data_IF_520950639250
#
_entry.id   IF_520950639250
#
_cell.length_a   1.000
_cell.length_b   1.000
_cell.length_c   1.000
_cell.angle_alpha   90.00
_cell.angle_beta   90.00
_cell.angle_gamma   90.00
#
_symmetry.space_group_name_H-M   'P 1'
#
loop_
_entity.id
_entity.type
_entity.pdbx_description
1 polymer ?
#
# COMPACT_ATOMS: atom_id res chain seq x y z
N UNK A 1 30.12 27.44 58.49
CA UNK A 1 31.27 26.25 58.23
C UNK A 1 30.74 25.25 57.18
N UNK A 2 31.13 24.76 56.47
CA UNK A 2 31.13 23.26 55.59
C UNK A 2 29.66 22.63 54.92
N UNK A 3 29.36 23.25 54.42
CA UNK A 3 28.11 22.07 53.36
C UNK A 3 29.16 21.57 52.40
N UNK A 4 29.79 21.98 51.75
CA UNK A 4 30.95 21.58 50.93
C UNK A 4 31.06 19.88 50.87
N UNK A 5 30.99 19.49 51.88
CA UNK A 5 31.35 17.76 51.99
C UNK A 5 30.66 16.94 51.27
N UNK A 6 29.36 17.07 51.79
CA UNK A 6 27.97 16.15 51.34
C UNK A 6 28.11 16.09 50.07
N UNK A 7 27.97 17.13 49.13
CA UNK A 7 27.67 17.63 47.58
C UNK A 7 27.99 16.61 47.20
N UNK A 8 29.30 16.22 46.85
CA UNK A 8 30.30 15.38 45.91
C UNK A 8 29.65 14.40 45.61
N UNK A 9 29.11 13.80 47.52
CA UNK A 9 28.99 12.49 47.16
C UNK A 9 27.64 11.74 46.66
N UNK A 10 26.41 13.06 47.21
CA UNK A 10 25.13 12.91 46.47
C UNK A 10 24.75 13.19 45.15
N UNK A 11 26.43 13.76 44.27
CA UNK A 11 25.76 14.02 42.71
C UNK A 11 26.40 12.31 42.36
N UNK A 12 27.60 11.91 42.78
CA UNK A 12 27.80 10.55 42.07
C UNK A 12 26.61 9.28 42.67
N UNK A 13 26.06 9.97 43.67
CA UNK A 13 25.15 8.56 44.24
C UNK A 13 23.74 9.06 42.92
N UNK A 14 23.63 10.26 42.38
CA UNK A 14 22.38 10.86 41.96
C UNK A 14 22.74 10.02 40.06
N UNK A 15 24.31 10.46 39.95
CA UNK A 15 24.65 9.23 38.62
C UNK A 15 24.68 8.08 38.44
N UNK A 16 24.84 7.39 39.50
CA UNK A 16 24.99 5.87 39.56
C UNK A 16 23.48 5.29 39.57
N UNK A 17 22.52 6.20 40.29
CA UNK A 17 21.22 5.73 39.91
C UNK A 17 20.61 5.88 38.69
N UNK A 18 20.89 7.18 37.99
CA UNK A 18 20.16 7.56 36.35
C UNK A 18 20.89 6.76 35.64
N UNK A 19 22.08 5.78 35.62
CA UNK A 19 22.50 5.16 34.77
C UNK A 19 22.14 3.73 35.31
N UNK A 20 21.76 3.19 36.76
CA UNK A 20 20.99 2.14 36.75
C UNK A 20 19.88 1.75 36.29
N UNK A 21 18.79 3.12 36.41
CA UNK A 21 17.63 2.88 35.96
C UNK A 21 17.52 3.03 33.98
N UNK A 22 18.76 4.10 33.67
CA UNK A 22 18.62 3.47 32.27
C UNK A 22 18.67 1.95 31.96
N UNK A 23 19.81 1.26 32.28
CA UNK A 23 19.97 0.04 32.00
C UNK A 23 18.79 -0.79 32.48
N UNK A 24 18.14 -0.14 33.53
CA UNK A 24 16.67 -1.38 33.45
C UNK A 24 15.71 -0.87 32.47
N UNK A 25 15.35 0.33 32.52
CA UNK A 25 14.63 0.69 30.72
C UNK A 25 15.17 0.20 29.28
N UNK A 26 16.30 0.07 29.39
CA UNK A 26 16.97 -0.63 28.32
C UNK A 26 16.80 -1.05 28.21
N UNK A 27 17.04 -2.61 29.43
CA UNK A 27 16.92 -4.21 29.28
C UNK A 27 15.63 -4.42 29.21
N UNK A 28 14.45 -3.52 30.10
CA UNK A 28 13.08 -3.54 29.58
C UNK A 28 12.83 -3.76 28.37
N UNK A 29 12.69 -2.73 27.48
CA UNK A 29 12.67 -2.22 25.94
C UNK A 29 13.38 -3.57 25.55
N UNK A 30 14.80 -4.33 25.63
CA UNK A 30 15.30 -5.66 25.05
C UNK A 30 14.31 -6.22 25.03
N UNK A 31 14.17 -6.67 26.63
CA UNK A 31 12.89 -7.85 26.71
C UNK A 31 11.74 -7.84 26.16
N UNK A 32 11.45 -6.53 26.12
CA UNK A 32 9.69 -6.39 24.95
C UNK A 32 9.87 -6.45 23.67
N UNK A 33 11.28 -6.81 22.89
CA UNK A 33 11.86 -7.15 21.86
C UNK A 33 11.96 -8.61 21.18
N UNK A 34 12.38 -9.39 22.45
CA UNK A 34 12.15 -10.74 22.42
C UNK A 34 10.63 -10.96 22.92
N UNK A 35 10.34 -12.03 21.84
CA UNK A 35 9.38 -13.07 21.74
C UNK A 35 8.52 -13.20 20.86
N UNK A 36 8.47 -12.60 19.51
CA UNK A 36 8.21 -13.93 18.73
C UNK A 36 8.71 -15.07 18.48
N UNK A 37 9.21 -15.63 19.59
CA UNK A 37 9.52 -17.17 19.75
C UNK A 37 8.37 -17.96 19.03
N UNK A 38 9.21 -18.71 17.88
CA UNK A 38 8.05 -19.80 17.20
C UNK A 38 7.24 -20.64 18.09
N UNK A 39 6.21 -20.06 18.78
CA UNK A 39 5.44 -20.95 18.68
C UNK A 39 5.18 -22.27 18.25
N UNK A 40 6.15 -23.65 18.65
CA UNK A 40 5.73 -24.56 18.26
C UNK A 40 4.60 -24.39 17.49
N UNK A 41 4.44 -24.60 15.88
CA UNK A 41 3.45 -24.44 15.21
C UNK A 41 3.61 -26.24 15.05
N UNK A 42 2.75 -26.75 15.96
CA UNK A 42 2.00 -28.45 15.56
C UNK A 42 1.62 -28.40 14.08
N UNK A 43 2.23 -28.89 13.58
CA UNK A 43 1.93 -29.53 12.20
C UNK A 43 0.44 -30.23 12.18
N UNK A 44 -0.66 -29.65 11.92
CA UNK A 44 -1.91 -30.40 11.72
C UNK A 44 -1.31 -31.97 10.82
N UNK A 45 -1.27 -33.03 11.57
CA UNK A 45 -1.44 -34.00 10.82
C UNK A 45 -1.39 -34.19 9.49
N UNK A 46 -0.04 -35.24 8.73
CA UNK A 46 -0.37 -35.40 7.22
C UNK A 46 -1.94 -36.12 7.13
N UNK A 47 -3.22 -36.01 7.48
CA UNK A 47 -3.91 -36.59 7.17
C UNK A 47 -5.15 -35.66 5.95
N UNK A 48 -4.08 -34.54 6.17
CA UNK A 48 -4.97 -33.58 5.07
C UNK A 48 -4.31 -33.27 3.63
N UNK A 49 -3.18 -34.09 3.79
CA UNK A 49 -2.16 -33.96 2.65
C UNK A 49 -2.70 -34.82 1.21
N UNK A 50 -3.91 -35.29 1.54
CA UNK A 50 -4.18 -36.63 0.84
C UNK A 50 -5.27 -35.77 0.01
N UNK A 51 -5.79 -35.00 0.26
CA UNK A 51 -6.66 -33.99 -0.66
C UNK A 51 -5.73 -33.25 -1.92
N UNK A 52 -5.94 -34.18 -2.71
CA UNK A 52 -4.93 -33.00 -4.35
C UNK A 52 -6.10 -31.82 -4.72
N UNK A 53 -5.62 -31.11 -4.03
CA UNK A 53 -6.25 -29.63 -4.10
C UNK A 53 -6.00 -29.53 -5.07
N UNK A 54 -6.56 -29.28 -6.53
CA UNK A 54 -5.82 -28.83 -7.36
C UNK A 54 -4.84 -27.60 -7.65
N UNK A 55 -3.58 -27.63 -7.98
CA UNK A 55 -2.82 -26.07 -7.98
C UNK A 55 -3.01 -25.58 -8.71
N UNK A 56 -4.50 -24.34 -8.53
CA UNK A 56 -4.46 -23.54 -9.09
C UNK A 56 -2.98 -23.17 -10.22
N UNK A 57 -2.96 -22.78 -10.81
CA UNK A 57 -1.77 -22.46 -11.19
C UNK A 57 -2.14 -21.36 -11.58
N UNK A 58 -2.30 -20.25 -10.90
CA UNK A 58 -2.62 -18.95 -10.88
C UNK A 58 -1.56 -18.35 -11.42
N UNK A 59 -1.72 -17.73 -12.83
CA UNK A 59 -0.17 -16.67 -13.15
C UNK A 59 -0.10 -16.22 -12.07
N UNK A 60 1.64 -15.94 -12.05
CA UNK A 60 1.71 -15.23 -11.61
C UNK A 60 2.30 -13.92 -11.93
N UNK A 61 1.23 -13.26 -12.42
CA UNK A 61 0.68 -12.08 -13.28
C UNK A 61 0.11 -10.44 -12.77
N UNK A 62 1.03 -9.56 -13.38
CA UNK A 62 -0.03 -8.26 -12.14
C UNK A 62 -1.83 -8.56 -13.36
N UNK A 63 -2.51 -8.70 -12.11
CA UNK A 63 -4.00 -8.63 -12.94
C UNK A 63 -4.85 -7.45 -13.01
N UNK A 64 -5.93 -7.03 -13.65
CA UNK A 64 -6.90 -5.92 -13.94
C UNK A 64 -6.89 -5.52 -12.47
N UNK A 65 -7.16 -4.18 -11.97
CA UNK A 65 -7.20 -3.31 -10.91
C UNK A 65 -8.97 -3.56 -10.25
N UNK A 66 -9.54 -4.11 -11.18
CA UNK A 66 -11.10 -3.65 -11.25
C UNK A 66 -11.64 -5.28 -11.92
N UNK A 67 -13.18 -5.83 -11.25
CA UNK A 67 -13.81 -6.70 -11.96
C UNK A 67 -14.93 -5.58 -12.52
N UNK A 68 -15.63 -6.57 -13.87
CA UNK A 68 -16.75 -5.72 -14.28
C UNK A 68 -16.31 -5.52 -15.48
N UNK A 69 -17.54 -5.77 -16.86
CA UNK A 69 -17.47 -5.74 -18.09
C UNK A 69 -17.81 -4.51 -18.69
N UNK A 70 -18.39 -3.24 -17.51
CA UNK A 70 -18.52 -2.29 -18.43
C UNK A 70 -17.65 -1.08 -18.17
N UNK A 71 -16.30 -1.29 -17.18
CA UNK A 71 -15.10 -0.70 -16.57
C UNK A 71 -14.56 -0.22 -17.86
N UNK A 72 -14.35 1.34 -18.01
CA UNK A 72 -13.29 1.89 -19.42
C UNK A 72 -12.71 2.35 -19.09
N UNK A 73 -11.21 2.82 -19.82
CA UNK A 73 -10.33 3.68 -19.24
C UNK A 73 -11.00 5.34 -19.77
N UNK A 74 -10.86 6.23 -18.98
CA UNK A 74 -11.14 7.31 -18.72
C UNK A 74 -9.98 8.22 -19.64
N UNK A 75 -8.87 8.60 -19.16
CA UNK A 75 -7.59 8.92 -18.64
C UNK A 75 -6.72 7.85 -18.78
N UNK A 76 -5.36 8.21 -20.01
CA UNK A 76 -4.13 7.37 -19.72
C UNK A 76 -3.03 8.04 -19.15
N UNK A 77 -2.13 7.03 -18.54
CA UNK A 77 -0.88 7.61 -18.07
C UNK A 77 0.17 8.74 -19.34
N UNK A 78 0.26 9.97 -18.33
CA UNK A 78 0.96 11.07 -19.06
C UNK A 78 2.59 10.17 -19.64
N UNK A 79 3.03 10.18 -21.21
CA UNK A 79 4.08 10.04 -21.17
C UNK A 79 4.53 11.12 -21.97
N UNK A 80 5.58 11.61 -21.64
CA UNK A 80 6.48 13.12 -22.10
C UNK A 80 6.84 12.37 -24.27
N UNK A 81 7.02 11.26 -24.34
CA UNK A 81 7.79 11.21 -25.46
C UNK A 81 6.42 10.53 -26.36
N UNK A 82 5.07 10.35 -26.06
CA UNK A 82 4.28 10.36 -27.05
C UNK A 82 3.57 11.27 -27.81
N UNK A 83 3.20 11.17 -28.54
CA UNK A 83 2.01 11.60 -29.76
C UNK A 83 1.39 12.47 -29.02
N UNK A 84 0.98 13.76 -30.18
CA UNK A 84 0.28 14.81 -29.41
C UNK A 84 -1.00 14.58 -28.90
N UNK A 85 -1.77 13.16 -29.92
CA UNK A 85 -3.18 12.98 -29.37
C UNK A 85 -3.49 11.95 -27.93
N UNK A 86 -2.49 11.16 -27.89
CA UNK A 86 -2.04 10.43 -26.75
C UNK A 86 -1.56 11.34 -25.70
N UNK A 87 -1.12 12.84 -25.58
CA UNK A 87 -1.02 13.27 -24.53
C UNK A 87 -1.52 14.18 -24.03
N UNK A 88 -2.90 14.63 -24.84
CA UNK A 88 -4.12 15.14 -25.14
C UNK A 88 -4.93 13.99 -23.88
N UNK A 89 -4.87 13.31 -24.20
CA UNK A 89 -5.84 12.16 -23.66
C UNK A 89 -5.60 11.52 -22.79
N UNK A 90 -4.16 12.05 -21.75
CA UNK A 90 -3.28 11.79 -20.73
C UNK A 90 -3.64 12.72 -19.56
N UNK A 91 -4.08 14.14 -19.97
CA UNK A 91 -4.21 15.33 -19.18
C UNK A 91 -5.60 15.21 -18.09
N UNK A 92 -5.24 15.65 -17.13
CA UNK A 92 -6.50 15.76 -15.94
C UNK A 92 -6.81 17.42 -16.40
N UNK A 93 -8.22 17.65 -16.61
CA UNK A 93 -7.96 19.15 -16.31
C UNK A 93 -8.99 19.45 -14.36
N UNK A 94 -8.52 20.33 -13.74
CA UNK A 94 -8.73 20.75 -12.83
C UNK A 94 -8.58 21.97 -12.44
N UNK A 95 -9.52 23.02 -11.78
CA UNK A 95 -9.24 24.14 -11.73
C UNK A 95 -8.56 25.16 -12.47
N UNK A 96 -9.29 25.02 -13.55
CA UNK A 96 -9.08 25.94 -15.02
C UNK A 96 -7.08 25.80 -15.57
N UNK A 97 -6.70 24.32 -15.00
CA UNK A 97 -5.65 24.14 -15.11
C UNK A 97 -5.07 22.31 -15.77
N UNK A 98 -4.65 22.21 -16.90
CA UNK A 98 -4.36 20.50 -17.43
C UNK A 98 -3.05 20.27 -16.93
N UNK A 99 -2.82 19.68 -15.77
CA UNK A 99 -2.35 18.37 -15.14
C UNK A 99 -1.74 17.08 -16.11
N UNK A 100 -0.25 16.60 -16.11
CA UNK A 100 -0.40 15.17 -16.62
C UNK A 100 -0.85 13.88 -15.71
N UNK A 101 -1.37 13.61 -16.08
CA UNK A 101 -1.94 11.99 -15.54
C UNK A 101 -0.81 11.02 -14.97
N UNK A 102 -0.53 11.36 -13.57
CA UNK A 102 0.32 10.26 -13.23
C UNK A 102 -0.19 8.50 -12.63
N UNK A 103 -1.34 8.37 -13.54
CA UNK A 103 -1.82 6.84 -13.13
C UNK A 103 -2.71 6.60 -14.40
N UNK A 104 -3.55 5.88 -14.48
CA UNK A 104 -4.81 5.27 -14.91
C UNK A 104 -5.94 5.65 -14.27
N UNK A 105 -6.86 6.11 -14.84
CA UNK A 105 -7.91 6.55 -14.77
C UNK A 105 -9.03 5.58 -15.05
N UNK A 106 -9.83 5.02 -14.59
CA UNK A 106 -10.67 3.99 -15.11
C UNK A 106 -12.17 4.85 -14.38
N UNK A 107 -13.43 4.33 -15.21
CA UNK A 107 -14.66 5.09 -14.78
C UNK A 107 -15.86 3.89 -15.28
N UNK A 108 -16.89 3.99 -14.53
CA UNK A 108 -18.08 3.25 -15.11
C UNK A 108 -19.32 3.92 -14.57
N UNK A 109 -20.73 4.26 -14.97
CA UNK A 109 -21.54 4.52 -14.97
C UNK A 109 -22.08 3.72 -13.65
N UNK A 110 -21.87 2.68 -13.26
CA UNK A 110 -21.78 1.84 -12.07
C UNK A 110 -21.00 1.37 -11.19
N UNK A 111 -21.00 1.41 -9.88
CA UNK A 111 -20.07 1.03 -9.13
C UNK A 111 -19.37 -0.09 -9.13
N UNK A 112 -18.30 -0.56 -9.25
CA UNK A 112 -17.55 -1.80 -9.60
C UNK A 112 -16.46 -2.38 -8.63
N UNK A 113 -16.02 -3.15 -8.22
CA UNK A 113 -15.21 -3.78 -7.16
C UNK A 113 -13.97 -3.28 -7.36
N UNK A 114 -12.77 -2.90 -6.54
CA UNK A 114 -11.37 -2.80 -6.80
C UNK A 114 -10.58 -3.52 -6.51
N UNK A 115 -9.85 -4.27 -6.89
CA UNK A 115 -9.14 -5.34 -6.49
C UNK A 115 -7.75 -5.02 -6.76
N UNK A 116 -6.78 -5.82 -5.97
CA UNK A 116 -5.68 -5.61 -5.93
C UNK A 116 -4.75 -6.53 -7.06
N UNK A 117 -3.91 -6.06 -7.69
CA UNK A 117 -3.28 -5.80 -8.43
C UNK A 117 -2.47 -7.28 -8.78
N UNK A 118 -1.52 -7.40 -7.39
CA UNK A 118 -0.51 -8.36 -6.80
C UNK A 118 -1.17 -8.61 -5.66
N UNK A 119 -0.72 -9.74 -4.96
CA UNK A 119 -0.49 -10.24 -3.83
C UNK A 119 0.67 -8.82 -3.01
N UNK A 120 0.14 -8.31 -1.85
CA UNK A 120 0.79 -7.75 -1.21
C UNK A 120 0.62 -7.47 0.43
N UNK A 121 0.95 -6.15 1.08
CA UNK A 121 0.74 -5.36 2.91
C UNK A 121 0.23 -4.38 1.70
N UNK A 122 -0.75 -4.01 2.95
CA UNK A 122 -1.34 -2.30 2.98
C UNK A 122 -0.55 -1.73 3.88
N UNK A 123 0.09 -1.05 3.21
CA UNK A 123 1.19 0.11 3.99
C UNK A 123 0.59 1.19 4.45
N UNK A 124 -0.28 1.76 3.99
CA UNK A 124 -1.11 3.21 4.14
C UNK A 124 -2.73 2.95 3.99
N UNK A 125 -3.26 3.81 4.41
CA UNK A 125 -5.18 4.31 4.12
C UNK A 125 -5.15 5.51 4.45
N UNK A 126 -5.73 6.60 3.58
CA UNK A 126 -5.62 7.90 3.46
C UNK A 126 -6.89 8.49 2.97
N UNK A 127 -7.62 9.45 3.47
CA UNK A 127 -8.64 10.17 2.93
C UNK A 127 -8.22 11.56 2.56
N UNK A 128 -8.61 12.08 1.31
CA UNK A 128 -8.32 13.14 1.06
C UNK A 128 -9.70 14.02 0.03
N UNK A 129 -9.61 15.30 0.48
CA UNK A 129 -10.87 16.04 -0.33
C UNK A 129 -11.14 15.70 -1.51
N UNK A 130 -9.75 15.76 -2.00
CA UNK A 130 -9.90 15.95 -3.87
C UNK A 130 -10.03 14.45 -4.68
N UNK A 131 -8.55 13.62 -3.60
CA UNK A 131 -8.40 12.55 -4.66
C UNK A 131 -9.75 11.08 -3.75
N UNK A 132 -10.47 11.81 -3.01
CA UNK A 132 -11.17 10.88 -2.27
C UNK A 132 -10.19 9.65 -1.24
N UNK A 133 -11.08 8.79 -1.05
CA UNK A 133 -10.09 7.92 -0.25
C UNK A 133 -8.65 6.79 -0.98
N UNK A 134 -8.08 6.86 -0.26
CA UNK A 134 -6.76 5.98 -0.80
C UNK A 134 -5.84 4.70 -0.04
N UNK A 135 -5.93 3.67 -0.93
CA UNK A 135 -4.97 2.27 -0.38
C UNK A 135 -4.02 2.50 -1.10
N UNK A 136 -2.95 1.86 -0.64
CA UNK A 136 -1.63 1.76 -0.97
C UNK A 136 -0.75 0.78 -0.42
N UNK A 137 -0.83 -0.51 -1.34
CA UNK A 137 -0.08 -1.42 -1.28
C UNK A 137 1.12 -1.79 -1.28
N UNK A 138 1.63 -1.90 -0.96
CA UNK A 138 3.17 -2.85 -1.25
C UNK A 138 3.44 -4.01 -2.05
N UNK A 139 4.05 -4.30 -2.47
CA UNK A 139 4.09 -5.71 -3.39
C UNK A 139 5.96 -6.15 -3.48
N UNK A 140 6.56 -7.30 -3.48
CA UNK A 140 7.56 -7.66 -3.75
C UNK A 140 8.34 -6.90 -4.92
N UNK A 141 9.50 -6.65 -4.51
CA UNK A 141 10.39 -6.20 -5.59
C UNK A 141 10.55 -4.20 -5.80
N UNK A 142 10.11 -3.89 -4.60
CA UNK A 142 9.77 -2.17 -4.62
C UNK A 142 8.67 -1.37 -5.52
N UNK A 143 7.97 -2.41 -5.46
CA UNK A 143 6.51 -2.27 -6.22
C UNK A 143 5.63 -2.11 -5.45
N UNK A 144 4.76 -0.39 -5.35
CA UNK A 144 3.68 -0.02 -4.80
C UNK A 144 2.72 0.12 -5.49
N UNK A 145 1.46 0.05 -5.31
CA UNK A 145 0.54 0.38 -6.57
C UNK A 145 -0.38 1.19 -5.16
N UNK A 146 -0.94 2.32 -5.86
CA UNK A 146 -1.78 3.24 -5.18
C UNK A 146 -3.50 3.42 -5.96
N UNK A 147 -4.52 3.05 -5.10
CA UNK A 147 -5.54 3.28 -5.45
C UNK A 147 -6.17 4.10 -4.80
N UNK A 148 -7.06 5.10 -5.97
CA UNK A 148 -7.47 6.00 -5.16
C UNK A 148 -8.74 6.51 -6.00
N UNK A 149 -9.78 7.73 -5.07
CA UNK A 149 -10.79 7.23 -5.37
C UNK A 149 -11.89 6.46 -4.75
N UNK A 150 -11.70 5.88 -4.06
CA UNK A 150 -12.39 4.64 -3.19
C UNK A 150 -13.47 5.30 -2.66
N UNK A 151 -15.14 4.97 -2.46
CA UNK A 151 -16.23 5.24 -2.09
C UNK A 151 -16.02 4.27 -0.69
N UNK A 152 -15.38 2.85 -0.61
CA UNK A 152 -15.72 2.09 0.34
C UNK A 152 -14.05 1.20 0.38
N UNK A 153 -13.80 1.06 1.58
CA UNK A 153 -12.03 0.54 2.05
C UNK A 153 -12.42 -0.67 2.54
N UNK A 154 -12.64 -1.97 2.35
CA UNK A 154 -12.55 -3.31 3.20
C UNK A 154 -11.30 -3.98 3.42
N UNK A 155 -10.77 -3.40 4.11
CA UNK A 155 -8.98 -3.62 3.86
C UNK A 155 -8.43 -2.56 5.15
N UNK A 156 -7.39 -2.99 6.04
CA UNK A 156 -6.90 -2.04 7.23
C UNK A 156 -5.28 -2.02 7.17
N UNK A 157 -4.77 -1.05 7.25
CA UNK A 157 -3.29 -0.58 7.58
C UNK A 157 -2.56 -2.22 8.16
N UNK A 158 -2.00 -2.63 7.49
CA UNK A 158 -0.90 -4.12 8.02
C UNK A 158 -1.59 -5.03 7.70
N UNK A 159 -2.81 -5.10 6.25
CA UNK A 159 -3.60 -6.63 6.34
C UNK A 159 -2.28 -6.90 4.71
N UNK A 160 -2.69 -8.13 5.11
CA UNK A 160 -2.01 -9.11 3.88
C UNK A 160 -3.14 -9.72 2.74
N UNK A 161 -2.85 -8.46 1.63
CA UNK A 161 -3.70 -9.12 0.59
C UNK A 161 -2.95 -10.33 -0.67
N UNK A 162 -3.74 -11.06 -0.99
CA UNK A 162 -4.17 -11.63 -2.44
C UNK A 162 -3.95 -11.08 -3.40
N UNK A 163 -3.45 -11.30 -4.32
CA UNK A 163 -3.54 -11.38 -5.71
C UNK A 163 -5.31 -11.38 -6.40
N UNK A 164 -5.61 -10.43 -6.54
CA UNK A 164 -7.25 -9.86 -7.26
C UNK A 164 -8.34 -9.65 -5.97
N UNK A 165 -7.75 -9.89 -4.73
CA UNK A 165 -8.76 -9.46 -3.87
C UNK A 165 -9.46 -8.05 -3.66
N UNK A 166 -10.56 -8.68 -3.23
CA UNK A 166 -11.59 -6.88 -3.13
C UNK A 166 -10.52 -6.41 -2.07
N UNK A 167 -10.09 -5.09 -2.21
CA UNK A 167 -10.04 -3.61 -1.39
C UNK A 167 -10.79 -2.82 -1.10
N UNK A 168 -11.98 -2.84 -1.78
CA UNK A 168 -13.03 -1.86 -2.20
C UNK A 168 -13.91 -1.25 -2.85
N UNK A 169 -14.29 -0.69 -3.07
CA UNK A 169 -15.45 -0.12 -4.11
C UNK A 169 -15.26 1.12 -4.59
N UNK A 170 -14.86 1.29 -6.05
CA UNK A 170 -14.98 2.60 -7.01
C UNK A 170 -15.85 3.47 -6.39
N UNK A 171 -15.58 4.87 -6.24
CA UNK A 171 -16.15 6.08 -6.28
C UNK A 171 -16.38 7.36 -7.17
N UNK A 172 -16.78 8.56 -6.31
CA UNK A 172 -16.84 9.95 -7.15
C UNK A 172 -15.94 10.23 -5.95
N UNK A 173 -14.93 11.32 -7.03
CA UNK A 173 -13.75 12.32 -6.12
C UNK A 173 -13.71 13.79 -6.36
N UNK A 174 -13.37 14.82 -6.27
CA UNK A 174 -13.35 16.11 -7.06
C UNK A 174 -12.42 16.51 -8.15
N UNK A 175 -11.80 15.25 -8.97
CA UNK A 175 -11.30 15.36 -9.67
C UNK A 175 -11.86 14.66 -10.45
N UNK A 176 -12.76 13.59 -10.49
CA UNK A 176 -13.59 12.47 -11.46
C UNK A 176 -15.15 12.85 -10.82
N UNK A 177 -16.28 13.63 -11.32
CA UNK A 177 -17.59 14.57 -10.49
C UNK A 177 -18.32 13.45 -11.52
N UNK A 178 -17.66 12.76 -12.61
CA UNK A 178 -18.80 11.65 -13.60
C UNK A 178 -18.18 10.41 -13.27
N UNK A 179 -19.42 9.47 -12.73
CA UNK A 179 -19.30 8.13 -13.17
C UNK A 179 -18.75 8.02 -11.64
N UNK A 180 -18.69 6.41 -11.17
CA UNK A 180 -17.48 6.20 -10.46
C UNK A 180 -16.19 5.42 -10.76
N UNK A 181 -15.27 6.14 -10.61
CA UNK A 181 -13.78 6.48 -11.00
C UNK A 181 -13.08 5.36 -9.98
N UNK A 182 -11.95 5.25 -10.62
CA UNK A 182 -10.65 4.29 -9.76
C UNK A 182 -9.50 4.95 -10.92
N UNK A 183 -8.39 5.63 -9.71
CA UNK A 183 -7.03 6.31 -10.45
C UNK A 183 -6.01 4.86 -9.89
N UNK A 184 -5.71 4.33 -10.67
CA UNK A 184 -4.75 3.60 -10.22
C UNK A 184 -3.15 4.35 -10.62
N UNK A 185 -2.02 4.15 -9.76
CA UNK A 185 -0.69 4.41 -9.84
C UNK A 185 0.05 3.41 -9.58
N UNK A 186 1.10 3.32 -10.27
CA UNK A 186 2.04 1.62 -9.76
C UNK A 186 3.87 2.93 -9.49
N UNK A 187 4.20 2.25 -8.72
CA UNK A 187 5.45 3.32 -8.18
C UNK A 187 6.58 1.95 -8.37
N UNK A 188 7.41 1.96 -9.05
CA UNK A 188 8.94 1.17 -8.89
C UNK A 188 10.16 2.14 -8.59
N UNK A 189 10.39 1.27 -7.45
CA UNK A 189 11.98 2.10 -6.61
C UNK A 189 11.57 3.24 -6.65
N UNK A 190 10.48 4.13 -6.32
CA UNK A 190 10.07 5.29 -6.06
C UNK A 190 9.55 6.19 -7.53
N UNK A 191 9.94 5.73 -8.94
CA UNK A 191 9.69 6.27 -9.32
C UNK A 191 7.99 5.65 -10.23
N UNK A 192 7.40 6.68 -10.76
CA UNK A 192 6.01 6.24 -11.04
C UNK A 192 5.95 5.50 -12.23
N UNK A 193 5.50 4.49 -12.89
CA UNK A 193 5.55 3.99 -14.09
C UNK A 193 3.85 3.71 -14.93
N UNK A 194 4.09 3.55 -16.12
CA UNK A 194 2.58 2.81 -16.94
C UNK A 194 1.72 1.90 -15.90
N UNK A 195 0.66 2.17 -15.81
CA UNK A 195 0.44 1.12 -15.44
C UNK A 195 -0.26 -0.20 -16.08
N UNK A 196 -0.39 0.35 -17.53
CA UNK A 196 -1.18 -1.06 -18.91
C UNK A 196 0.18 -1.35 -19.10
N UNK A 197 1.25 -0.91 -18.91
CA UNK A 197 2.88 -1.34 -19.32
C UNK A 197 3.05 -2.86 -18.11
N UNK A 198 2.63 -2.69 -17.40
CA UNK A 198 2.21 -3.56 -15.79
C UNK A 198 1.56 -5.11 -15.57
N UNK A 199 0.17 -4.39 -16.61
CA UNK A 199 -0.81 -5.41 -16.17
C UNK A 199 -0.72 -6.81 -17.47
N UNK A 200 -0.42 -7.97 -16.72
CA UNK A 200 -0.54 -8.62 -17.72
C UNK A 200 1.33 -9.10 -17.67
N UNK A 201 1.68 -8.97 -16.70
CA UNK A 201 3.09 -9.35 -17.05
C UNK A 201 3.63 -10.33 -15.62
N UNK A 202 4.98 -10.39 -15.62
CA UNK A 202 5.39 -11.09 -14.23
C UNK A 202 5.89 -9.85 -13.54
N UNK A 203 5.91 -9.84 -12.11
CA UNK A 203 6.37 -8.93 -11.17
C UNK A 203 7.81 -8.13 -11.80
N UNK A 204 8.65 -9.82 -11.89
CA UNK A 204 10.36 -9.60 -12.06
C UNK A 204 10.29 -9.25 -13.67
N UNK A 205 9.22 -9.11 -14.79
CA UNK A 205 9.56 -8.71 -16.11
C UNK A 205 8.98 -6.92 -15.77
N UNK A 206 9.02 -6.17 -15.00
CA UNK A 206 8.62 -4.88 -15.03
C UNK A 206 9.92 -4.06 -14.95
#
# INVERSE_FOLDING_TARGET
MKSRSLVVPTIYLLLIFSITVGIYFTKKAYDSYEVFEEENINYVSSSILNRTIPIINIPDLITSPFSGEEVTIKTYFYNSEDDSDKKEQSLVFYNNTYMPNTGIDYTSEKIFDVLSIYEGTVIDIKEDELLGKTVEIRHNNELISVYQGLDNIEVSKGDIIALGQKIGTSGINKLNTKGNNLHLEIYKNGEVIDPLKCIGKKLGDI
#
